data_IF_027370907778
#
_entry.id   IF_027370907778
#
_cell.length_a   1.000
_cell.length_b   1.000
_cell.length_c   1.000
_cell.angle_alpha   90.00
_cell.angle_beta   90.00
_cell.angle_gamma   90.00
#
_symmetry.space_group_name_H-M   'P 1'
#
loop_
_entity.id
_entity.type
_entity.pdbx_description
1 polymer ?
#
# COMPACT_ATOMS: atom_id res chain seq x y z
N UNK A 1 27.48 14.88 -10.75
CA UNK A 1 27.15 16.68 -10.20
C UNK A 1 25.88 16.88 -11.61
N UNK A 2 24.86 16.95 -11.07
CA UNK A 2 23.99 17.53 -12.23
C UNK A 2 24.00 18.52 -13.24
N UNK A 3 23.44 17.84 -14.70
CA UNK A 3 23.67 19.36 -15.81
C UNK A 3 22.78 20.59 -15.50
N UNK A 4 23.29 22.14 -15.79
CA UNK A 4 22.15 22.88 -15.59
C UNK A 4 21.07 22.56 -16.53
N UNK A 5 21.26 21.92 -17.56
CA UNK A 5 19.59 21.85 -18.29
C UNK A 5 18.89 20.63 -17.67
N UNK A 6 19.39 20.00 -16.55
CA UNK A 6 18.75 18.93 -15.95
C UNK A 6 18.15 19.47 -14.58
N UNK A 7 18.67 20.69 -14.24
CA UNK A 7 18.01 21.10 -13.35
C UNK A 7 17.23 22.20 -13.22
N UNK A 8 17.05 22.86 -14.51
CA UNK A 8 15.92 23.64 -14.75
C UNK A 8 14.82 23.05 -15.33
N UNK A 9 14.59 22.05 -16.23
CA UNK A 9 14.08 21.57 -16.11
C UNK A 9 13.62 20.54 -15.00
N UNK A 10 13.96 20.04 -13.85
CA UNK A 10 13.14 19.67 -12.46
C UNK A 10 12.79 20.79 -12.01
N UNK A 11 13.49 22.18 -11.55
CA UNK A 11 12.40 23.27 -11.30
C UNK A 11 11.74 24.07 -12.20
N UNK A 12 11.55 23.86 -13.42
CA UNK A 12 10.63 24.06 -14.06
C UNK A 12 9.14 23.52 -13.54
N UNK A 13 9.51 21.95 -13.98
CA UNK A 13 8.55 20.68 -13.17
C UNK A 13 7.70 21.60 -11.79
N UNK A 14 8.46 21.86 -11.25
CA UNK A 14 8.37 21.99 -9.38
C UNK A 14 7.52 23.40 -9.62
N UNK A 15 7.64 24.71 -10.59
CA UNK A 15 6.91 25.77 -10.55
C UNK A 15 5.45 25.44 -10.72
N UNK A 16 5.84 24.43 -11.75
CA UNK A 16 4.26 23.87 -12.79
C UNK A 16 3.05 23.15 -11.38
N UNK A 17 3.52 22.40 -10.52
CA UNK A 17 3.63 21.98 -9.60
C UNK A 17 3.17 22.65 -8.14
N UNK A 18 3.38 23.48 -8.18
CA UNK A 18 3.67 24.34 -6.99
C UNK A 18 2.14 24.39 -6.21
N UNK A 19 1.14 24.67 -6.99
CA UNK A 19 -0.54 24.45 -6.62
C UNK A 19 -0.84 23.41 -6.15
N UNK A 20 -0.32 22.23 -6.60
CA UNK A 20 -0.68 21.01 -6.22
C UNK A 20 -0.01 21.04 -5.46
N UNK A 21 1.33 20.87 -4.94
CA UNK A 21 2.36 20.49 -3.68
C UNK A 21 1.42 20.94 -2.22
N UNK A 22 0.89 22.07 -2.52
CA UNK A 22 0.35 23.09 -1.63
C UNK A 22 -1.36 22.28 -0.98
N UNK A 23 -1.85 22.09 -1.97
CA UNK A 23 -3.19 20.96 -1.51
C UNK A 23 -2.35 19.59 -1.26
N UNK A 24 -1.26 18.58 -1.34
CA UNK A 24 -0.84 17.71 -0.84
C UNK A 24 -0.26 18.09 0.51
N UNK A 25 0.17 19.21 0.50
CA UNK A 25 1.00 19.75 2.06
C UNK A 25 -0.23 19.86 3.33
N UNK A 26 -1.31 20.19 2.46
CA UNK A 26 -2.60 21.00 3.18
C UNK A 26 -3.24 19.61 3.88
N UNK A 27 -3.13 18.13 2.60
CA UNK A 27 -3.64 17.16 3.57
C UNK A 27 -2.41 16.26 4.21
N UNK A 28 -1.51 16.38 4.19
CA UNK A 28 -0.41 16.38 5.41
C UNK A 28 -0.38 17.11 6.75
N UNK A 29 -1.03 18.06 6.64
CA UNK A 29 -1.01 19.30 8.04
C UNK A 29 -2.05 18.43 8.75
N UNK A 30 -3.50 18.20 7.87
CA UNK A 30 -4.92 17.68 8.27
C UNK A 30 -4.44 16.25 8.98
N UNK A 31 -3.60 15.33 8.55
CA UNK A 31 -3.36 14.08 8.69
C UNK A 31 -2.53 14.60 10.04
N UNK A 32 -1.68 15.15 10.15
CA UNK A 32 -0.67 15.21 11.21
C UNK A 32 -1.45 15.84 12.38
N UNK A 33 -2.42 16.68 12.00
CA UNK A 33 -3.25 17.26 13.52
C UNK A 33 -4.32 16.08 13.83
N UNK A 34 -4.69 15.25 12.97
CA UNK A 34 -5.51 13.91 13.44
C UNK A 34 -4.12 12.77 14.44
N UNK A 35 -3.33 13.01 13.73
CA UNK A 35 -2.18 11.68 14.23
C UNK A 35 -1.78 12.89 15.82
N UNK A 36 -1.31 14.01 15.83
CA UNK A 36 -0.82 14.79 16.74
C UNK A 36 -1.92 14.89 18.05
N UNK A 37 -3.63 15.00 17.78
CA UNK A 37 -4.34 14.87 18.60
C UNK A 37 -4.54 13.32 19.14
N UNK A 38 -4.81 12.53 18.55
CA UNK A 38 -4.98 10.75 19.28
C UNK A 38 -4.14 10.54 20.09
N UNK A 39 -2.78 11.18 19.73
CA UNK A 39 -1.58 11.12 20.80
C UNK A 39 -1.34 11.70 21.69
N UNK A 40 -2.14 12.68 21.96
CA UNK A 40 -2.24 13.56 23.62
C UNK A 40 -3.19 13.50 24.05
N UNK A 41 -4.76 12.81 23.28
CA UNK A 41 -5.89 12.48 24.14
C UNK A 41 -5.68 11.20 24.71
N UNK A 42 -4.67 10.29 24.14
CA UNK A 42 -3.93 9.16 24.75
C UNK A 42 -3.21 8.89 25.54
N UNK A 43 -2.39 10.39 25.68
CA UNK A 43 -0.92 10.28 26.64
C UNK A 43 -0.47 9.47 26.65
N UNK A 44 0.12 9.70 24.90
CA UNK A 44 1.54 8.78 24.91
C UNK A 44 2.40 9.27 25.56
N UNK A 45 3.24 7.69 26.44
CA UNK A 45 4.16 8.60 27.29
C UNK A 45 5.63 7.62 27.00
N UNK A 46 6.34 7.49 27.32
CA UNK A 46 7.96 6.82 27.45
C UNK A 46 7.74 5.27 27.60
N UNK A 47 6.70 5.17 28.84
CA UNK A 47 6.34 3.75 29.11
C UNK A 47 6.12 3.05 28.54
N UNK A 48 5.38 3.48 27.35
CA UNK A 48 4.59 2.76 25.96
C UNK A 48 5.69 2.02 25.06
N UNK A 49 7.21 2.96 25.17
CA UNK A 49 7.98 2.47 24.33
C UNK A 49 8.76 1.41 24.95
N UNK A 50 8.33 0.76 26.09
CA UNK A 50 9.33 -0.39 26.95
C UNK A 50 8.90 -1.66 25.90
N UNK A 51 9.62 -2.48 25.98
CA UNK A 51 9.33 -4.10 25.22
C UNK A 51 9.14 -4.96 26.04
N UNK A 52 8.26 -5.77 25.52
CA UNK A 52 8.06 -7.10 26.30
C UNK A 52 8.94 -8.20 25.73
N UNK A 53 8.56 -9.58 26.40
CA UNK A 53 9.36 -10.65 25.85
C UNK A 53 7.93 -12.04 25.94
N UNK A 54 8.41 -13.15 25.55
CA UNK A 54 7.68 -14.29 25.46
C UNK A 54 6.66 -14.30 25.28
N UNK A 55 4.96 -14.20 25.86
CA UNK A 55 4.28 -14.32 25.64
C UNK A 55 3.66 -12.84 25.13
N UNK A 56 4.11 -12.04 26.04
CA UNK A 56 3.79 -10.44 25.80
C UNK A 56 2.43 -10.34 25.93
N UNK A 57 2.09 -10.74 27.33
CA UNK A 57 0.66 -10.30 27.84
C UNK A 57 1.16 -9.16 28.54
N UNK A 58 -0.51 -8.14 28.70
CA UNK A 58 -0.30 -7.09 29.74
C UNK A 58 0.80 -5.90 29.10
N UNK A 59 0.96 -6.00 27.63
CA UNK A 59 1.93 -4.94 26.95
C UNK A 59 0.99 -3.61 26.64
N UNK A 60 1.27 -2.59 27.22
CA UNK A 60 0.69 -1.24 27.70
C UNK A 60 0.61 -0.55 26.54
N UNK A 61 2.08 -0.84 25.78
CA UNK A 61 2.86 0.02 25.02
C UNK A 61 2.10 -0.37 23.01
N UNK A 62 1.78 -1.81 23.13
CA UNK A 62 1.44 -2.47 21.97
C UNK A 62 -0.09 -2.29 22.17
N UNK A 63 -1.02 -2.55 23.28
CA UNK A 63 -2.59 -2.14 23.65
C UNK A 63 -2.69 -0.74 23.05
N UNK A 64 -2.12 0.08 23.69
CA UNK A 64 -2.26 1.59 22.75
C UNK A 64 -2.17 2.16 21.58
N UNK A 65 -1.30 1.08 21.04
CA UNK A 65 -0.51 1.54 19.24
C UNK A 65 -1.69 0.58 18.96
N UNK A 66 -2.92 -0.29 19.20
CA UNK A 66 -4.03 -0.91 18.41
C UNK A 66 -5.20 0.12 18.47
N UNK A 67 -4.98 0.54 20.17
CA UNK A 67 -6.05 1.80 19.99
C UNK A 67 -5.79 2.84 19.12
N UNK A 68 -4.44 3.35 19.05
CA UNK A 68 -4.32 4.57 18.11
C UNK A 68 -4.43 4.65 16.83
N UNK A 69 -3.95 2.98 15.83
CA UNK A 69 -4.43 3.11 14.98
C UNK A 69 -6.18 2.93 14.54
N UNK A 70 -6.93 2.16 15.41
CA UNK A 70 -8.10 2.71 15.60
C UNK A 70 -9.10 4.00 15.12
N UNK A 71 -8.02 5.00 15.78
CA UNK A 71 -8.97 6.08 16.30
C UNK A 71 -8.16 7.03 14.96
N UNK A 72 -6.72 7.05 14.69
CA UNK A 72 -6.23 7.70 13.38
C UNK A 72 -7.35 7.26 12.25
N UNK A 73 -7.28 6.34 11.73
CA UNK A 73 -8.25 5.55 11.05
C UNK A 73 -9.53 5.53 10.94
N UNK A 74 -10.40 5.89 12.19
CA UNK A 74 -11.46 6.09 12.32
C UNK A 74 -12.55 4.98 12.20
N UNK A 75 -12.31 4.00 13.17
CA UNK A 75 -12.76 2.88 13.06
C UNK A 75 -12.58 2.14 14.84
N UNK A 76 -13.45 1.22 14.80
CA UNK A 76 -13.62 0.36 16.40
C UNK A 76 -12.43 0.07 16.97
N UNK A 77 -12.07 -0.77 15.92
CA UNK A 77 -10.50 -1.13 16.33
C UNK A 77 -9.46 -1.39 15.80
N UNK A 78 -8.09 -1.72 16.44
CA UNK A 78 -7.00 -1.58 15.71
C UNK A 78 -6.16 -3.14 15.65
N UNK A 79 -5.17 -3.26 14.95
CA UNK A 79 -4.22 -4.61 15.44
C UNK A 79 -2.90 -4.62 14.93
N UNK A 80 -1.85 -4.26 15.06
CA UNK A 80 -0.68 -3.63 14.51
C UNK A 80 0.38 -4.71 15.05
N UNK A 81 1.09 -5.07 14.44
CA UNK A 81 2.10 -6.34 15.14
C UNK A 81 2.93 -6.40 13.62
N UNK A 82 4.23 -6.62 14.73
CA UNK A 82 5.79 -6.38 14.12
C UNK A 82 5.85 -8.20 13.54
N UNK A 83 4.91 -8.89 14.01
CA UNK A 83 5.21 -10.40 13.47
C UNK A 83 4.33 -10.57 12.16
N UNK A 84 3.38 -9.81 11.61
CA UNK A 84 2.46 -9.65 10.43
C UNK A 84 3.66 -9.32 9.70
N UNK A 85 4.45 -10.34 8.42
CA UNK A 85 5.91 -10.00 8.08
C UNK A 85 5.76 -9.08 6.66
N UNK A 86 4.36 -8.70 6.29
CA UNK A 86 4.14 -8.60 4.95
C UNK A 86 2.82 -8.16 4.79
N UNK A 87 2.45 -7.09 3.94
CA UNK A 87 0.76 -6.87 3.49
C UNK A 87 0.37 -7.85 2.71
N UNK A 88 0.98 -8.66 2.12
CA UNK A 88 0.35 -10.07 1.45
C UNK A 88 -0.18 -10.98 3.48
N UNK A 89 0.78 -10.76 4.24
CA UNK A 89 0.20 -11.71 5.32
C UNK A 89 -0.72 -11.09 6.11
N UNK A 90 -0.54 -9.84 6.28
CA UNK A 90 -1.71 -9.04 6.67
C UNK A 90 -3.04 -9.69 5.92
N UNK A 91 -3.37 -9.27 4.33
CA UNK A 91 -4.13 -9.75 3.71
C UNK A 91 -4.77 -11.48 4.06
N UNK A 92 -3.58 -12.05 4.14
CA UNK A 92 -3.97 -13.53 4.14
C UNK A 92 -5.12 -13.78 5.47
N UNK A 93 -4.38 -12.97 6.37
CA UNK A 93 -4.83 -12.90 8.15
C UNK A 93 -6.32 -12.73 7.88
N UNK A 94 -6.63 -11.60 7.36
CA UNK A 94 -7.77 -11.06 7.23
C UNK A 94 -8.93 -12.01 6.11
N UNK A 95 -8.14 -12.42 5.20
CA UNK A 95 -9.31 -13.25 4.14
C UNK A 95 -9.55 -15.10 5.40
N UNK A 96 -8.40 -15.17 5.41
CA UNK A 96 -8.66 -16.51 6.53
C UNK A 96 -9.28 -16.39 7.66
N UNK A 97 -9.35 -14.97 8.53
CA UNK A 97 -9.88 -14.86 9.39
C UNK A 97 -11.65 -14.92 9.36
N UNK A 98 -11.53 -14.01 8.13
CA UNK A 98 -13.24 -13.66 7.92
C UNK A 98 -14.46 -15.13 7.31
N UNK A 99 -13.19 -15.61 6.17
CA UNK A 99 -14.01 -16.81 5.76
C UNK A 99 -14.25 -18.14 5.71
N UNK A 100 -15.17 -18.68 5.65
CA UNK A 100 -15.30 -20.39 6.11
C UNK A 100 -15.26 -21.84 5.52
N UNK A 101 -15.28 -22.61 4.91
CA UNK A 101 -15.80 -23.29 3.93
C UNK A 101 -17.07 -23.00 3.61
N UNK A 102 -17.31 -23.10 2.57
CA UNK A 102 -18.08 -23.07 1.41
C UNK A 102 -19.21 -21.48 1.47
N UNK A 103 -18.06 -20.69 2.18
CA UNK A 103 -18.17 -19.16 1.90
C UNK A 103 -17.83 -18.70 0.68
N UNK A 104 -17.64 -17.49 -0.21
CA UNK A 104 -17.08 -17.39 -1.09
C UNK A 104 -16.60 -15.60 -1.00
N UNK A 105 -15.88 -15.46 -1.45
CA UNK A 105 -14.63 -14.18 -1.87
C UNK A 105 -15.11 -13.81 -3.02
N UNK A 106 -15.75 -12.78 -3.21
CA UNK A 106 -15.80 -11.48 -4.23
C UNK A 106 -15.02 -10.65 -3.91
N UNK A 107 -13.72 -10.71 -4.88
CA UNK A 107 -12.96 -9.25 -5.40
C UNK A 107 -13.91 -8.72 -6.65
N UNK A 108 -14.48 -7.49 -6.15
CA UNK A 108 -15.47 -6.51 -6.62
C UNK A 108 -14.32 -5.12 -7.46
N UNK A 109 -12.87 -4.95 -7.23
CA UNK A 109 -12.21 -4.46 -7.99
C UNK A 109 -11.15 -5.20 -8.97
N UNK A 110 -12.08 -6.27 -9.97
CA UNK A 110 -10.93 -7.67 -10.32
C UNK A 110 -9.96 -8.06 -9.44
N UNK A 111 -9.02 -8.51 -10.66
CA UNK A 111 -8.19 -9.75 -9.77
C UNK A 111 -7.81 -9.08 -8.94
N UNK A 112 -7.10 -9.52 -7.72
CA UNK A 112 -6.16 -9.18 -6.91
C UNK A 112 -5.01 -8.67 -7.22
N UNK A 113 -4.19 -8.48 -6.07
CA UNK A 113 -2.18 -8.54 -6.56
C UNK A 113 -1.73 -9.85 -6.65
N UNK A 114 -1.05 -10.14 -7.46
CA UNK A 114 -1.03 -11.40 -8.04
C UNK A 114 -0.09 -12.39 -6.90
N UNK A 115 0.46 -11.99 -5.64
CA UNK A 115 0.85 -12.44 -4.17
C UNK A 115 -0.23 -13.17 -4.05
N UNK A 116 -1.18 -12.89 -4.02
CA UNK A 116 -2.54 -13.25 -3.02
C UNK A 116 -3.33 -14.71 -3.90
N UNK A 117 -2.85 -14.47 -5.35
CA UNK A 117 -3.22 -15.88 -6.15
C UNK A 117 -3.18 -17.22 -5.93
N UNK A 118 -1.56 -17.47 -4.90
CA UNK A 118 -1.81 -18.48 -3.72
C UNK A 118 -2.34 -18.57 -2.38
N UNK A 119 -2.34 -17.46 -1.75
CA UNK A 119 -3.09 -17.54 -0.90
C UNK A 119 -4.96 -18.11 -1.10
N UNK A 120 -5.52 -17.51 -2.16
CA UNK A 120 -6.94 -17.70 -2.80
C UNK A 120 -6.64 -18.98 -3.65
N UNK A 121 -5.27 -19.31 -3.85
CA UNK A 121 -5.84 -20.80 -4.91
C UNK A 121 -6.39 -20.53 -6.41
N UNK A 122 -6.14 -19.79 -7.04
CA UNK A 122 -6.31 -19.27 -8.40
C UNK A 122 -5.23 -19.42 -9.29
N UNK A 123 -5.18 -19.43 -11.02
CA UNK A 123 -4.15 -18.74 -11.81
C UNK A 123 -3.39 -20.68 -11.54
N UNK A 124 -1.80 -20.43 -11.47
CA UNK A 124 -1.09 -21.57 -11.45
C UNK A 124 -1.01 -22.31 -10.02
N UNK A 125 -1.80 -21.28 -8.84
CA UNK A 125 -1.61 -22.03 -8.04
C UNK A 125 -2.83 -22.99 -7.72
N UNK A 126 -3.66 -22.74 -8.00
CA UNK A 126 -5.15 -23.61 -8.38
C UNK A 126 -4.66 -25.17 -7.93
N UNK A 127 -5.06 -25.88 -7.63
CA UNK A 127 -4.91 -27.46 -6.58
C UNK A 127 -3.48 -27.42 -6.50
N UNK A 128 -2.45 -26.59 -6.00
CA UNK A 128 -1.19 -26.66 -5.15
C UNK A 128 -1.25 -27.44 -4.08
N UNK A 129 -2.32 -27.28 -3.41
CA UNK A 129 -2.52 -28.10 -2.00
C UNK A 129 -1.72 -27.47 -1.03
N UNK A 130 -1.67 -26.75 -0.88
CA UNK A 130 -0.93 -25.56 0.08
C UNK A 130 -1.54 -25.28 1.40
N UNK A 131 -2.58 -25.65 1.16
CA UNK A 131 -3.50 -24.54 1.93
C UNK A 131 -4.25 -23.47 1.79
N UNK A 132 -4.40 -23.11 0.63
CA UNK A 132 -5.17 -21.91 -0.07
C UNK A 132 -6.38 -21.97 0.36
N UNK A 133 -7.15 -20.78 0.38
CA UNK A 133 -8.61 -20.30 0.60
C UNK A 133 -9.35 -21.71 -0.11
N UNK A 134 -9.78 -21.99 -1.33
CA UNK A 134 -9.35 -23.26 -2.30
C UNK A 134 -9.41 -24.01 -1.74
N UNK A 135 -8.20 -24.89 -1.01
CA UNK A 135 -8.13 -26.30 -0.73
C UNK A 135 -8.99 -26.15 1.05
N UNK A 136 -9.34 -25.18 1.43
CA UNK A 136 -10.15 -25.06 2.28
C UNK A 136 -11.39 -25.34 2.18
N UNK A 137 -12.21 -25.17 0.87
CA UNK A 137 -13.05 -25.22 0.25
C UNK A 137 -14.37 -23.59 0.20
N UNK A 138 -13.30 -22.64 0.20
CA UNK A 138 -13.39 -21.14 0.27
C UNK A 138 -13.65 -21.17 -1.49
N UNK A 139 -14.80 -20.35 -1.81
CA UNK A 139 -14.96 -20.33 -3.42
C UNK A 139 -14.47 -18.74 -3.65
N UNK A 140 -13.95 -18.51 -4.75
CA UNK A 140 -13.79 -17.21 -5.86
C UNK A 140 -14.71 -16.58 -6.54
N UNK A 141 -15.20 -15.62 -6.95
CA UNK A 141 -15.51 -14.83 -8.29
C UNK A 141 -14.60 -13.60 -8.02
N UNK A 142 -14.59 -12.92 -8.84
CA UNK A 142 -14.32 -11.59 -9.30
C UNK A 142 -14.82 -10.65 -10.11
N UNK A 143 -15.28 -9.35 -10.40
CA UNK A 143 -15.90 -8.84 -10.86
C UNK A 143 -14.78 -7.41 -11.46
N UNK A 144 -14.48 -7.11 -12.59
CA UNK A 144 -13.52 -6.31 -13.04
C UNK A 144 -14.60 -5.00 -12.93
N UNK A 145 -13.04 -3.66 -13.37
CA UNK A 145 -13.52 -2.67 -13.06
C UNK A 145 -13.92 -2.31 -14.52
N UNK A 146 -15.30 -1.60 -14.56
CA UNK A 146 -15.60 -1.10 -16.14
C UNK A 146 -14.38 -0.27 -16.84
N UNK A 147 -14.00 -0.99 -18.21
CA UNK A 147 -13.05 -0.22 -18.72
C UNK A 147 -11.98 0.24 -17.45
N UNK A 148 -11.36 -0.64 -16.45
CA UNK A 148 -10.31 -0.47 -16.07
C UNK A 148 -10.74 0.66 -14.82
N UNK A 149 -11.53 1.47 -14.98
CA UNK A 149 -11.92 2.87 -14.47
C UNK A 149 -12.95 2.69 -13.09
N UNK A 150 -14.23 2.34 -12.90
CA UNK A 150 -15.49 2.53 -12.54
C UNK A 150 -15.48 1.26 -12.04
N UNK A 151 -16.41 1.03 -10.75
CA UNK A 151 -17.05 -0.08 -10.19
C UNK A 151 -18.20 -0.10 -10.95
N UNK A 152 -18.37 -1.59 -11.00
CA UNK A 152 -19.52 -2.17 -11.28
C UNK A 152 -20.46 -2.24 -10.48
N UNK A 153 -21.41 -1.53 -9.96
CA UNK A 153 -22.31 -1.49 -8.65
C UNK A 153 -23.57 -2.38 -9.42
N UNK A 154 -23.75 -2.15 -10.37
CA UNK A 154 -24.80 -3.22 -10.98
C UNK A 154 -24.87 -4.30 -10.72
N UNK A 155 -23.66 -5.12 -11.20
CA UNK A 155 -23.05 -6.50 -11.38
C UNK A 155 -22.79 -7.05 -9.92
N UNK A 156 -22.10 -5.61 -9.24
CA UNK A 156 -22.32 -6.46 -7.53
C UNK A 156 -23.12 -6.75 -7.04
N UNK A 157 -24.19 -6.15 -6.92
CA UNK A 157 -25.69 -5.86 -6.68
C UNK A 157 -26.22 -6.94 -6.92
N UNK A 158 -26.18 -7.24 -8.29
CA UNK A 158 -26.95 -8.65 -8.93
C UNK A 158 -26.19 -9.80 -8.09
N UNK A 159 -25.03 -9.82 -8.04
CA UNK A 159 -24.39 -11.04 -7.94
C UNK A 159 -24.67 -10.96 -6.15
N UNK A 160 -24.46 -10.17 -5.51
CA UNK A 160 -24.50 -10.13 -4.30
C UNK A 160 -26.50 -10.42 -3.65
N UNK A 161 -26.95 -10.27 -4.61
CA UNK A 161 -28.41 -10.75 -4.51
C UNK A 161 -28.56 -12.54 -5.15
N UNK A 162 -28.16 -13.27 -6.05
CA UNK A 162 -27.93 -14.26 -6.43
C UNK A 162 -27.12 -14.81 -5.44
N UNK A 163 -26.07 -14.49 -5.07
CA UNK A 163 -24.84 -15.73 -4.29
C UNK A 163 -24.79 -15.58 -2.69
N UNK A 164 -25.74 -16.03 -2.04
CA UNK A 164 -25.77 -15.88 -0.72
C UNK A 164 -24.61 -16.38 0.30
N UNK A 165 -23.47 -17.08 -0.62
CA UNK A 165 -22.39 -17.89 0.27
C UNK A 165 -21.42 -16.51 0.59
N UNK A 166 -21.92 -15.54 -0.74
CA UNK A 166 -20.65 -14.50 -0.75
C UNK A 166 -20.49 -13.60 1.11
N UNK A 167 -19.89 -13.85 1.64
CA UNK A 167 -19.25 -13.26 2.57
C UNK A 167 -18.14 -11.89 3.12
N UNK A 168 -17.21 -12.07 1.86
CA UNK A 168 -16.05 -10.91 1.77
C UNK A 168 -16.31 -10.28 0.29
N UNK A 169 -16.81 -9.25 0.46
CA UNK A 169 -16.85 -7.95 -0.86
C UNK A 169 -15.09 -7.35 -0.92
N UNK A 170 -14.46 -7.86 -1.16
CA UNK A 170 -12.69 -7.30 -1.75
C UNK A 170 -12.63 -5.96 -2.07
N UNK A 171 -11.88 -5.41 -2.19
CA UNK A 171 -11.60 -4.23 -2.93
C UNK A 171 -9.99 -4.19 -2.79
N UNK A 172 -8.86 -4.31 -3.72
CA UNK A 172 -8.14 -3.77 -3.92
C UNK A 172 -8.00 -2.20 -4.33
N UNK A 173 -7.60 -1.22 -3.43
CA UNK A 173 -7.19 0.20 -3.68
C UNK A 173 -6.67 0.72 -4.13
N UNK A 174 -5.48 0.41 -4.38
CA UNK A 174 -4.54 0.78 -5.05
C UNK A 174 -4.20 -0.16 -6.65
N UNK A 175 -3.24 0.60 -7.49
CA UNK A 175 -3.31 -0.16 -8.74
C UNK A 175 -2.83 -1.41 -9.01
N UNK A 176 -1.94 -1.64 -8.12
CA UNK A 176 -0.94 -2.90 -8.10
C UNK A 176 -0.26 -2.63 -9.88
N UNK A 177 0.12 -3.92 -10.26
CA UNK A 177 0.52 -4.09 -11.73
C UNK A 177 -0.48 -4.26 -12.69
N UNK A 178 -1.61 -3.91 -12.60
CA UNK A 178 -2.82 -3.86 -13.17
C UNK A 178 -2.97 -2.62 -13.93
N UNK A 179 -4.09 -2.91 -14.90
CA UNK A 179 -4.24 -1.56 -16.01
C UNK A 179 -5.91 -1.19 -15.16
N UNK A 180 -5.46 -0.37 -14.48
CA UNK A 180 -6.38 -0.02 -13.74
C UNK A 180 -6.35 1.14 -12.67
N UNK A 181 -7.23 2.43 -12.31
CA UNK A 181 -6.68 3.33 -11.57
C UNK A 181 -6.27 3.14 -10.14
N UNK A 182 -6.44 4.00 -9.12
CA UNK A 182 -6.41 3.64 -8.12
C UNK A 182 -7.96 3.91 -7.32
N UNK A 183 -8.67 3.24 -6.38
CA UNK A 183 -10.44 3.63 -6.39
C UNK A 183 -10.17 4.62 -5.10
N UNK A 184 -11.00 5.87 -5.28
CA UNK A 184 -10.79 7.17 -4.47
C UNK A 184 -11.93 6.38 -2.89
N UNK A 185 -11.47 7.05 -2.31
CA UNK A 185 -13.17 6.39 -0.93
C UNK A 185 -13.82 7.06 -1.02
N UNK A 186 -14.27 8.16 -1.73
CA UNK A 186 -15.58 8.34 -2.49
C UNK A 186 -16.62 7.56 -3.00
N UNK A 187 -15.78 6.21 -3.44
CA UNK A 187 -16.25 5.18 -4.56
C UNK A 187 -16.13 4.34 -3.62
N UNK A 188 -15.53 3.75 -2.66
CA UNK A 188 -15.22 3.12 -1.50
C UNK A 188 -17.12 3.12 -0.59
N UNK A 189 -17.29 4.27 -0.21
CA UNK A 189 -18.29 4.78 0.32
C UNK A 189 -19.62 4.18 -0.42
N UNK A 190 -19.69 4.53 -1.77
CA UNK A 190 -20.79 3.77 -2.16
C UNK A 190 -21.14 2.62 -2.44
N UNK A 191 -19.83 1.83 -2.70
CA UNK A 191 -19.65 0.22 -2.78
C UNK A 191 -19.79 -0.13 -1.21
N UNK A 192 -19.73 0.68 -0.10
CA UNK A 192 -20.20 0.54 1.38
C UNK A 192 -21.83 0.69 1.63
N UNK A 193 -22.19 1.67 0.69
CA UNK A 193 -23.75 1.45 0.98
C UNK A 193 -24.88 0.73 0.26
N UNK A 194 -23.60 -0.03 -0.77
CA UNK A 194 -24.36 -0.81 -1.30
C UNK A 194 -24.58 -2.45 -1.11
N UNK A 195 -23.28 -2.18 -0.35
CA UNK A 195 -23.07 -3.84 0.55
C UNK A 195 -23.76 -3.88 1.99
N UNK A 196 -24.15 -2.91 2.57
CA UNK A 196 -24.75 -2.78 3.50
C UNK A 196 -26.86 -3.28 3.25
N UNK A 197 -26.61 -3.59 2.28
CA UNK A 197 -28.28 -4.09 1.47
C UNK A 197 -27.74 -5.54 1.94
N UNK A 198 -26.96 -6.42 2.03
CA UNK A 198 -26.78 -7.32 2.15
C UNK A 198 -26.15 -8.14 3.34
N UNK A 199 -27.13 -8.62 4.35
CA UNK A 199 -26.84 -8.52 5.50
C UNK A 199 -25.54 -9.60 5.54
N UNK A 200 -24.38 -9.66 6.29
CA UNK A 200 -23.45 -11.02 6.57
C UNK A 200 -22.24 -10.49 5.93
N UNK A 201 -22.26 -9.82 5.04
CA UNK A 201 -21.26 -9.37 3.71
C UNK A 201 -20.32 -8.57 4.28
N UNK A 202 -18.54 -8.67 4.35
CA UNK A 202 -17.87 -7.90 5.04
C UNK A 202 -17.29 -6.65 3.85
N UNK A 203 -17.39 -5.78 3.64
CA UNK A 203 -16.08 -5.15 2.85
C UNK A 203 -15.11 -4.99 3.35
N UNK A 204 -14.46 -5.39 2.73
CA UNK A 204 -12.73 -5.31 3.01
C UNK A 204 -11.73 -4.86 1.95
N UNK A 205 -11.11 -3.98 2.50
CA UNK A 205 -10.27 -3.27 1.24
C UNK A 205 -8.60 -3.75 1.90
N UNK A 206 -8.12 -3.69 0.56
CA UNK A 206 -6.28 -3.36 0.50
C UNK A 206 -5.91 -1.95 0.80
N UNK A 207 -5.75 -1.32 1.64
CA UNK A 207 -5.65 -0.10 1.70
C UNK A 207 -3.72 -0.01 1.56
N UNK A 208 -3.02 -0.91 0.91
CA UNK A 208 -1.52 -0.37 0.95
C UNK A 208 -1.57 0.62 0.03
N UNK A 209 -0.30 1.68 0.09
CA UNK A 209 -0.26 2.50 -0.89
C UNK A 209 -1.67 3.81 -0.71
N UNK A 210 -2.70 3.01 -0.17
CA UNK A 210 -3.53 4.74 0.24
C UNK A 210 -3.62 5.74 1.42
N UNK A 211 -2.88 4.84 2.45
CA UNK A 211 -3.38 5.39 3.97
C UNK A 211 -2.40 6.86 3.81
N UNK A 212 -3.23 7.46 4.41
CA UNK A 212 -2.64 9.43 4.98
C UNK A 212 -2.42 9.73 3.56
N UNK A 213 -3.01 9.51 1.94
CA UNK A 213 -3.14 9.98 0.55
C UNK A 213 -4.10 10.85 0.92
N UNK A 214 -5.47 10.40 1.55
CA UNK A 214 -6.25 11.19 1.94
C UNK A 214 -6.69 11.66 3.24
N UNK A 215 -7.76 12.58 3.60
CA UNK A 215 -7.98 13.28 4.96
C UNK A 215 -8.22 12.03 6.20
N UNK A 216 -9.32 10.97 5.30
CA UNK A 216 -9.85 9.70 6.18
C UNK A 216 -9.30 8.13 5.33
N UNK A 217 -9.64 7.83 6.08
CA UNK A 217 -9.26 6.22 5.52
C UNK A 217 -10.61 5.98 4.68
N UNK A 218 -10.51 4.56 4.14
CA UNK A 218 -11.58 3.85 3.99
C UNK A 218 -12.85 3.15 5.08
N UNK A 219 -12.25 3.01 6.21
CA UNK A 219 -12.89 2.57 7.53
C UNK A 219 -13.66 3.96 7.88
N UNK A 220 -13.24 5.24 7.87
CA UNK A 220 -14.05 6.09 8.19
C UNK A 220 -15.51 6.21 7.27
N UNK A 221 -15.80 5.78 5.90
CA UNK A 221 -16.61 5.73 4.99
C UNK A 221 -17.46 4.05 5.45
N UNK A 222 -17.45 3.72 6.21
CA UNK A 222 -18.13 2.55 6.61
C UNK A 222 -17.24 0.94 5.97
N UNK A 223 -15.62 1.01 5.42
CA UNK A 223 -15.55 -0.41 5.26
C UNK A 223 -15.25 -0.95 6.74
N UNK A 224 -15.59 -2.29 6.54
CA UNK A 224 -15.48 -2.93 7.98
C UNK A 224 -14.19 -3.80 7.90
N UNK A 225 -13.35 -3.75 7.06
CA UNK A 225 -11.86 -4.03 7.63
C UNK A 225 -10.63 -2.77 6.20
N UNK A 226 -9.98 -2.41 7.02
CA UNK A 226 -8.55 -2.40 6.08
C UNK A 226 -7.46 -3.06 6.33
N UNK A 227 -6.28 -2.95 5.73
CA UNK A 227 -5.40 -3.75 6.11
C UNK A 227 -3.97 -3.37 5.20
N UNK A 228 -3.12 -3.67 5.73
CA UNK A 228 -2.04 -3.06 5.11
C UNK A 228 -0.51 -3.55 6.01
N UNK A 229 0.94 -3.10 4.87
CA UNK A 229 1.89 -3.38 5.47
C UNK A 229 2.59 -2.16 6.12
N UNK A 230 3.10 -2.13 7.57
CA UNK A 230 3.86 -1.57 8.23
C UNK A 230 5.19 -0.83 7.98
N UNK A 231 5.43 -1.23 6.81
CA UNK A 231 7.36 -0.82 6.16
C UNK A 231 6.31 0.21 5.09
N UNK A 232 5.14 0.15 4.80
CA UNK A 232 4.44 1.27 3.83
C UNK A 232 4.28 2.50 4.52
N UNK A 233 3.28 3.33 3.70
CA UNK A 233 2.37 4.57 4.01
C UNK A 233 3.22 4.67 6.23
N UNK A 234 1.80 3.61 6.17
CA UNK A 234 1.73 3.98 8.27
C UNK A 234 2.94 3.63 9.05
N UNK A 235 3.83 3.32 8.58
CA UNK A 235 5.14 3.20 9.22
C UNK A 235 6.26 4.18 8.72
N UNK A 236 5.48 5.23 7.77
CA UNK A 236 6.46 6.31 7.59
C UNK A 236 7.82 6.43 7.45
N UNK A 237 8.57 5.52 7.37
CA UNK A 237 10.01 4.87 7.13
C UNK A 237 10.62 4.44 8.47
N UNK A 238 10.36 4.52 9.58
CA UNK A 238 10.61 3.91 11.06
C UNK A 238 10.26 2.65 10.92
N UNK A 239 9.15 1.91 10.80
CA UNK A 239 8.54 0.65 11.20
C UNK A 239 9.79 -0.47 9.95
N UNK A 240 9.98 -0.96 11.06
CA UNK A 240 11.47 -1.70 10.24
C UNK A 240 10.58 -3.28 9.93
N UNK A 241 9.24 -3.72 10.31
CA UNK A 241 8.51 -4.61 9.69
C UNK A 241 6.73 -4.40 10.43
N UNK A 242 6.29 -5.49 10.25
CA UNK A 242 5.09 -5.38 10.50
C UNK A 242 3.59 -4.91 9.29
N UNK A 243 2.47 -5.39 10.21
CA UNK A 243 1.47 -5.35 9.62
C UNK A 243 0.31 -4.80 10.19
N UNK A 244 -0.71 -3.90 9.70
CA UNK A 244 -1.67 -3.87 10.38
C UNK A 244 -2.86 -3.99 9.84
N UNK A 245 -4.16 -4.55 10.66
CA UNK A 245 -5.59 -4.70 10.18
C UNK A 245 -6.47 -3.34 11.47
N UNK A 246 -7.11 -2.63 10.41
CA UNK A 246 -8.17 -1.61 11.65
C UNK A 246 -9.65 -1.85 11.18
N UNK A 247 -10.78 -1.95 11.88
CA UNK A 247 -12.11 -2.04 10.98
C UNK A 247 -12.82 -2.09 12.38
N UNK A 248 -14.06 -2.98 11.99
CA UNK A 248 -14.79 -2.77 13.09
C UNK A 248 -14.45 -4.01 14.26
N UNK A 249 -14.75 -3.36 15.56
CA UNK A 249 -14.48 -4.94 16.70
C UNK A 249 -14.53 -5.92 16.17
N UNK A 250 -15.53 -7.00 15.53
CA UNK A 250 -15.39 -8.01 15.17
C UNK A 250 -14.81 -8.64 14.45
N UNK A 251 -14.72 -7.86 12.66
CA UNK A 251 -13.66 -8.09 12.21
C UNK A 251 -12.08 -8.19 12.67
N UNK A 252 -11.82 -7.58 13.54
CA UNK A 252 -10.48 -6.90 14.11
C UNK A 252 -10.21 -8.78 14.82
N UNK A 253 -11.41 -8.75 15.71
CA UNK A 253 -10.93 -9.89 16.71
C UNK A 253 -10.85 -11.27 15.74
N UNK A 254 -11.80 -11.32 14.77
CA UNK A 254 -11.86 -12.66 14.33
C UNK A 254 -10.51 -13.28 13.41
N UNK A 255 -9.33 -11.61 12.79
CA UNK A 255 -8.21 -11.43 12.27
C UNK A 255 -6.99 -12.09 13.60
N UNK A 256 -7.61 -11.55 14.70
CA UNK A 256 -6.52 -11.35 15.77
C UNK A 256 -6.08 -13.02 16.27
N UNK A 257 -7.49 -13.69 16.21
CA UNK A 257 -7.98 -15.25 16.58
C UNK A 257 -7.28 -15.69 14.99
N UNK A 258 -6.78 -15.53 14.01
CA UNK A 258 -5.97 -16.31 12.94
C UNK A 258 -4.84 -16.05 13.15
N UNK A 259 -4.50 -14.57 13.62
CA UNK A 259 -2.90 -14.08 13.71
C UNK A 259 -2.35 -15.03 14.52
N UNK A 260 -2.81 -15.38 15.94
CA UNK A 260 -2.67 -16.41 16.76
C UNK A 260 -2.97 -17.25 17.19
N UNK A 261 -4.39 -17.30 18.04
CA UNK A 261 -5.03 -18.90 17.55
C UNK A 261 -6.71 -18.20 18.29
N UNK A 262 -7.77 -18.97 18.77
CA UNK A 262 -8.71 -18.78 19.38
C UNK A 262 -8.79 -18.93 20.86
N UNK A 263 -8.89 -17.77 21.65
CA UNK A 263 -9.21 -17.69 23.09
C UNK A 263 -7.71 -17.01 23.60
N UNK A 264 -6.60 -16.89 22.63
CA UNK A 264 -5.33 -15.97 22.83
C UNK A 264 -5.95 -14.45 21.79
N UNK A 265 -5.97 -14.26 20.41
CA UNK A 265 -6.43 -13.21 19.94
C UNK A 265 -5.05 -12.25 20.08
N UNK A 266 -5.65 -10.61 20.62
CA UNK A 266 -4.92 -9.70 20.88
C UNK A 266 -4.12 -9.50 22.10
N UNK A 267 -4.48 -10.44 22.26
CA UNK A 267 -3.62 -10.72 24.02
C UNK A 267 -2.03 -11.08 24.07
N UNK A 268 -1.78 -11.77 23.05
CA UNK A 268 -0.56 -11.63 22.95
C UNK A 268 0.58 -11.05 21.55
N UNK A 269 1.65 -11.25 21.99
CA UNK A 269 2.32 -11.38 20.74
C UNK A 269 3.33 -9.85 21.40
N UNK A 270 4.61 -10.36 21.92
CA UNK A 270 5.94 -9.64 22.21
C UNK A 270 6.31 -8.95 21.07
N UNK A 271 6.54 -7.76 21.80
CA UNK A 271 7.10 -6.37 20.94
C UNK A 271 8.59 -6.19 20.73
N UNK A 272 9.24 -6.97 21.42
CA UNK A 272 10.96 -6.98 21.06
C UNK A 272 11.63 -5.91 20.56
N UNK A 273 11.05 -4.56 21.26
CA UNK A 273 11.00 -3.29 21.02
C UNK A 273 10.97 -2.83 20.02
N UNK A 274 9.84 -3.29 18.88
CA UNK A 274 9.31 -2.50 18.11
C UNK A 274 8.43 -1.36 18.38
N UNK A 275 8.07 -1.13 19.25
CA UNK A 275 6.89 -0.50 19.45
C UNK A 275 7.27 0.81 19.58
N UNK A 276 8.28 1.49 19.61
CA UNK A 276 9.07 2.92 19.64
C UNK A 276 8.88 3.23 18.18
N UNK A 277 9.55 2.59 17.22
CA UNK A 277 9.64 2.70 16.03
C UNK A 277 8.27 2.90 15.08
N UNK A 278 7.41 1.80 15.72
CA UNK A 278 5.80 1.57 15.24
C UNK A 278 5.16 3.20 15.34
N UNK A 279 5.20 3.77 16.65
CA UNK A 279 4.97 4.72 17.10
C UNK A 279 5.88 6.46 16.35
N UNK A 280 6.97 5.74 15.97
CA UNK A 280 7.51 6.80 15.45
C UNK A 280 6.87 6.81 13.77
N UNK A 281 6.81 5.55 13.45
CA UNK A 281 6.27 5.55 12.23
C UNK A 281 5.20 6.41 11.89
N UNK A 282 3.66 6.01 12.69
CA UNK A 282 2.89 7.13 12.68
C UNK A 282 3.01 8.61 12.61
N UNK A 283 4.03 8.99 13.55
CA UNK A 283 4.06 9.99 13.75
C UNK A 283 4.67 10.95 12.85
N UNK A 284 5.58 10.14 11.85
CA UNK A 284 6.13 10.30 10.52
C UNK A 284 5.37 10.23 9.13
N UNK A 285 4.48 9.13 9.26
CA UNK A 285 3.36 8.80 8.20
C UNK A 285 2.53 9.87 7.18
N UNK A 286 2.16 10.99 7.69
CA UNK A 286 1.80 12.04 6.95
C UNK A 286 2.67 12.63 6.22
N UNK A 287 3.76 13.30 6.55
CA UNK A 287 4.85 13.56 6.02
C UNK A 287 5.09 13.17 5.00
N UNK A 288 6.08 11.76 5.90
CA UNK A 288 6.28 10.79 4.29
C UNK A 288 6.11 10.63 3.20
N UNK A 289 4.73 10.48 3.45
CA UNK A 289 3.43 9.92 2.18
C UNK A 289 3.45 11.44 1.50
N UNK A 290 3.34 12.64 1.96
CA UNK A 290 2.83 13.64 1.39
C UNK A 290 4.51 13.81 0.74
N UNK A 291 5.71 13.44 1.05
CA UNK A 291 6.96 13.25 0.36
C UNK A 291 7.12 12.43 -1.14
N UNK A 292 6.23 11.13 -0.53
CA UNK A 292 6.42 10.34 -1.84
C UNK A 292 5.32 10.93 -3.28
N UNK A 293 4.18 11.40 -2.27
CA UNK A 293 3.06 11.92 -3.42
C UNK A 293 3.39 12.96 -4.72
N UNK A 294 4.92 14.08 -3.66
CA UNK A 294 5.32 14.91 -4.36
C UNK A 294 6.81 14.76 -5.64
N UNK A 295 7.53 13.43 -4.72
CA UNK A 295 7.82 11.80 -5.83
C UNK A 295 7.46 12.12 -7.11
N UNK A 296 6.25 11.51 -6.66
CA UNK A 296 5.42 10.91 -7.94
C UNK A 296 5.20 11.66 -9.28
N UNK A 297 4.78 13.37 -8.41
CA UNK A 297 4.35 14.10 -9.07
C UNK A 297 5.18 14.80 -10.11
N UNK A 298 6.22 14.92 -9.57
CA UNK A 298 7.74 15.62 -9.65
C UNK A 298 8.27 14.47 -11.50
N UNK A 299 8.36 13.06 -10.99
CA UNK A 299 8.55 12.25 -12.03
C UNK A 299 7.34 11.91 -12.60
N UNK A 300 6.05 12.08 -12.21
CA UNK A 300 5.24 12.32 -13.86
C UNK A 300 5.15 13.17 -14.67
N UNK A 301 5.04 14.84 -13.66
CA UNK A 301 5.85 16.13 -14.77
C UNK A 301 6.76 16.25 -15.39
N UNK A 302 8.07 15.54 -15.14
CA UNK A 302 9.21 15.37 -15.53
C UNK A 302 9.25 14.33 -17.11
N UNK A 303 8.54 13.18 -16.76
CA UNK A 303 8.42 12.36 -18.05
C UNK A 303 7.47 12.48 -19.30
N UNK A 304 6.48 13.46 -18.30
CA UNK A 304 5.50 14.05 -19.61
C UNK A 304 5.87 14.71 -20.27
N UNK A 305 7.09 16.01 -20.00
CA UNK A 305 7.27 17.25 -21.01
C UNK A 305 8.65 16.36 -21.64
N UNK A 306 8.95 15.21 -21.18
CA UNK A 306 10.08 14.15 -22.26
C UNK A 306 8.87 13.33 -23.47
N UNK A 307 7.73 13.70 -23.09
CA UNK A 307 7.17 12.53 -23.78
C UNK A 307 6.74 11.51 -24.17
N UNK A 308 6.66 10.83 -22.58
CA UNK A 308 6.43 9.72 -22.23
C UNK A 308 5.05 9.62 -21.72
N UNK A 309 4.63 8.74 -21.62
CA UNK A 309 3.03 8.30 -21.20
C UNK A 309 3.03 7.82 -19.51
N UNK A 310 2.42 8.52 -18.96
CA UNK A 310 2.60 8.41 -17.08
C UNK A 310 0.95 8.49 -16.69
N UNK A 311 0.70 7.54 -15.55
CA UNK A 311 -0.52 7.12 -15.37
C UNK A 311 -0.33 7.57 -13.55
N UNK A 312 -0.93 8.12 -12.92
CA UNK A 312 -1.60 9.10 -12.92
C UNK A 312 -0.85 9.88 -13.52
N UNK A 313 -1.20 11.25 -14.25
CA UNK A 313 -1.34 12.62 -15.14
C UNK A 313 -0.47 13.31 -14.04
N UNK A 314 0.07 13.95 -14.31
CA UNK A 314 0.82 15.20 -13.25
C UNK A 314 -0.03 15.75 -12.73
N UNK A 315 -1.63 16.51 -13.41
CA UNK A 315 -2.47 16.93 -13.14
C UNK A 315 -3.70 16.27 -12.70
N UNK A 316 -3.63 15.07 -12.43
CA UNK A 316 -4.96 13.97 -11.69
C UNK A 316 -4.87 13.60 -10.22
N UNK A 317 -5.87 14.21 -9.70
CA UNK A 317 -5.95 13.91 -8.07
C UNK A 317 -5.02 12.07 -7.25
N UNK A 318 -4.65 12.37 -6.62
CA UNK A 318 -3.46 11.58 -5.77
C UNK A 318 -4.47 10.70 -4.77
N UNK A 319 -4.77 9.29 -5.08
CA UNK A 319 -5.33 8.67 -3.70
C UNK A 319 -4.28 7.54 -3.32
N UNK A 320 -3.08 7.16 -4.11
CA UNK A 320 -1.92 6.24 -3.41
C UNK A 320 -0.93 6.88 -4.54
N UNK A 321 0.41 6.73 -3.65
CA UNK A 321 2.05 6.63 -3.91
C UNK A 321 2.98 6.69 -5.29
N UNK A 322 1.72 5.33 -5.70
CA UNK A 322 2.28 5.01 -6.98
C UNK A 322 2.07 5.46 -8.34
N UNK A 323 3.44 6.19 -9.12
CA UNK A 323 3.19 6.55 -9.94
C UNK A 323 3.92 5.48 -11.46
N UNK A 324 3.01 5.40 -12.70
CA UNK A 324 3.44 4.61 -13.74
C UNK A 324 4.51 5.20 -14.46
N UNK A 325 5.20 4.92 -15.67
CA UNK A 325 5.79 5.65 -16.74
C UNK A 325 5.98 4.73 -17.81
N UNK A 326 4.97 4.43 -18.57
CA UNK A 326 5.52 3.96 -19.70
C UNK A 326 6.79 3.77 -20.69
N UNK A 327 7.93 3.08 -20.54
CA UNK A 327 9.33 3.62 -20.82
C UNK A 327 9.84 2.75 -22.63
N UNK A 328 8.51 2.56 -23.33
CA UNK A 328 8.17 1.76 -24.46
C UNK A 328 9.52 0.84 -24.68
N UNK A 329 10.26 0.51 -24.33
CA UNK A 329 11.47 -0.31 -24.28
C UNK A 329 11.81 -1.28 -23.32
N UNK A 330 12.43 -2.14 -23.54
CA UNK A 330 13.41 -3.01 -22.24
C UNK A 330 15.12 -2.28 -22.13
N UNK A 331 15.51 -1.50 -23.08
CA UNK A 331 16.71 -0.93 -22.51
C UNK A 331 16.49 0.46 -21.77
N UNK A 332 15.40 1.38 -22.16
CA UNK A 332 15.03 2.77 -21.44
C UNK A 332 14.27 1.76 -20.25
N UNK A 333 13.62 0.89 -19.45
CA UNK A 333 13.19 0.37 -18.69
C UNK A 333 14.00 -0.41 -17.77
N UNK A 334 15.51 -0.77 -18.18
CA UNK A 334 16.71 -1.20 -17.36
C UNK A 334 17.94 -0.10 -17.07
N UNK A 335 17.55 1.32 -17.87
CA UNK A 335 17.89 2.42 -17.61
C UNK A 335 17.60 3.38 -16.48
N UNK A 336 16.16 3.31 -16.60
CA UNK A 336 15.57 3.93 -15.36
C UNK A 336 15.36 3.40 -14.08
N UNK A 337 15.31 2.19 -14.05
CA UNK A 337 16.11 1.30 -12.67
C UNK A 337 17.34 1.92 -12.35
N UNK A 338 17.97 1.34 -13.07
CA UNK A 338 19.18 1.71 -12.91
C UNK A 338 19.80 2.86 -12.26
N UNK A 339 19.25 3.84 -12.58
CA UNK A 339 19.14 5.41 -12.62
C UNK A 339 18.36 5.52 -11.01
N UNK A 340 17.39 4.79 -10.71
CA UNK A 340 16.79 4.83 -9.67
C UNK A 340 17.84 4.60 -8.30
N UNK A 341 18.35 3.15 -8.77
CA UNK A 341 19.22 2.93 -8.31
C UNK A 341 20.65 3.54 -7.61
N UNK A 342 21.30 3.64 -8.50
CA UNK A 342 22.12 4.84 -8.59
C UNK A 342 21.88 6.46 -7.88
N UNK A 343 20.98 7.04 -7.67
CA UNK A 343 20.21 7.97 -6.57
C UNK A 343 20.03 7.43 -5.55
N UNK A 344 19.44 6.21 -5.04
CA UNK A 344 19.28 5.49 -4.04
C UNK A 344 20.53 5.88 -2.62
N UNK A 345 20.19 5.80 -1.35
CA UNK A 345 21.32 5.83 0.02
C UNK A 345 21.97 4.44 -0.05
N UNK A 346 21.38 3.13 -0.70
CA UNK A 346 22.17 2.27 -0.15
C UNK A 346 21.96 1.22 -1.77
N UNK A 347 23.22 1.02 -1.61
CA UNK A 347 23.55 -0.09 -2.84
C UNK A 347 23.91 0.58 -3.99
N UNK A 348 23.93 2.00 -4.16
CA UNK A 348 23.85 2.90 -5.37
C UNK A 348 25.06 2.35 -5.97
N UNK A 349 26.09 1.63 -6.08
CA UNK A 349 26.90 1.27 -7.21
C UNK A 349 26.57 -0.20 -7.38
N UNK A 350 25.48 -0.50 -7.42
CA UNK A 350 24.41 -1.81 -8.02
C UNK A 350 24.28 -1.63 -8.99
N UNK A 351 23.94 -2.13 -10.00
CA UNK A 351 23.38 -2.45 -11.14
C UNK A 351 21.82 -3.85 -11.41
N UNK A 352 20.44 -3.16 -11.02
CA UNK A 352 19.66 -3.81 -10.72
C UNK A 352 19.59 -4.77 -12.44
N UNK A 353 19.13 -5.88 -12.13
CA UNK A 353 18.80 -6.80 -13.44
C UNK A 353 17.93 -7.80 -13.62
N UNK A 354 16.74 -8.09 -14.55
CA UNK A 354 15.36 -8.88 -14.58
C UNK A 354 16.23 -10.32 -13.66
N UNK A 355 15.13 -10.41 -12.83
CA UNK A 355 15.06 -11.98 -12.42
C UNK A 355 13.66 -12.17 -12.47
N UNK A 356 13.97 -13.84 -12.15
CA UNK A 356 12.47 -14.70 -11.76
C UNK A 356 12.08 -13.97 -10.37
N UNK A 357 10.99 -13.60 -9.88
CA UNK A 357 10.27 -13.47 -8.61
C UNK A 357 9.87 -14.02 -8.01
N UNK A 358 9.20 -15.25 -6.94
CA UNK A 358 8.04 -15.99 -6.63
C UNK A 358 7.01 -15.07 -6.58
N UNK A 359 6.02 -15.41 -6.81
CA UNK A 359 4.36 -15.08 -7.34
C UNK A 359 4.26 -14.32 -8.30
N UNK A 360 5.60 -14.11 -9.45
CA UNK A 360 5.15 -12.95 -10.82
C UNK A 360 5.49 -14.05 -11.97
N UNK A 361 4.67 -14.14 -13.13
CA UNK A 361 4.69 -14.56 -14.30
C UNK A 361 5.96 -14.19 -15.42
N UNK A 362 5.94 -12.66 -15.21
CA UNK A 362 7.29 -12.02 -15.93
C UNK A 362 8.26 -11.91 -15.19
N UNK A 363 9.42 -11.80 -15.71
CA UNK A 363 10.83 -10.92 -15.10
C UNK A 363 10.86 -10.05 -14.13
N UNK A 364 10.95 -9.68 -13.65
CA UNK A 364 11.10 -7.95 -12.55
C UNK A 364 12.34 -7.40 -12.21
N UNK A 365 12.55 -6.24 -12.59
CA UNK A 365 13.92 -5.61 -12.59
C UNK A 365 13.44 -4.77 -10.81
N UNK A 366 13.35 -4.64 -10.01
CA UNK A 366 13.66 -3.92 -8.67
C UNK A 366 14.82 -3.17 -8.61
N UNK A 367 14.23 -1.79 -8.57
CA UNK A 367 15.16 -1.22 -7.95
C UNK A 367 15.16 -0.41 -6.42
N UNK A 368 15.34 -0.83 -5.64
CA UNK A 368 15.34 -0.73 -3.88
C UNK A 368 16.51 -0.57 -3.11
N UNK A 369 17.07 0.70 -3.41
CA UNK A 369 18.30 1.39 -2.88
C UNK A 369 17.86 1.74 -0.87
N UNK A 370 16.99 0.92 -0.59
CA UNK A 370 16.39 1.17 0.67
C UNK A 370 17.21 0.65 2.48
N UNK A 371 16.72 1.06 3.66
CA UNK A 371 17.19 0.74 4.38
C UNK A 371 16.37 -0.44 4.95
N UNK A 372 15.38 -0.61 4.60
CA UNK A 372 14.00 -1.45 4.54
C UNK A 372 14.22 -2.30 3.55
N UNK A 373 14.43 -3.23 3.48
CA UNK A 373 14.46 -4.59 2.36
C UNK A 373 12.50 -4.26 2.14
N UNK A 374 12.64 -4.87 0.78
CA UNK A 374 11.00 -4.70 0.87
C UNK A 374 10.42 -4.13 -0.25
N UNK A 375 9.01 -3.70 -1.04
CA UNK A 375 8.54 -2.54 -1.35
C UNK A 375 7.79 -1.86 0.02
N UNK A 376 8.46 -0.85 0.64
CA UNK A 376 8.19 0.12 1.33
C UNK A 376 7.98 1.45 0.75
N UNK A 377 8.36 2.59 2.05
CA UNK A 377 7.69 3.83 1.42
C UNK A 377 8.94 4.49 1.07
N UNK A 378 9.87 3.91 1.34
CA UNK A 378 11.47 4.71 0.43
C UNK A 378 11.26 4.19 -1.09
N UNK A 379 11.83 5.01 -1.35
CA UNK A 379 11.99 5.07 -3.62
C UNK A 379 12.36 3.68 -3.55
N UNK A 380 11.29 3.41 -4.60
CA UNK A 380 11.51 2.04 -5.40
C UNK A 380 11.07 1.93 -6.40
N UNK A 381 11.33 1.16 -7.37
CA UNK A 381 10.94 1.13 -8.85
C UNK A 381 10.85 -0.21 -9.27
N UNK A 382 9.60 -1.09 -9.77
CA UNK A 382 9.26 -2.05 -9.86
C UNK A 382 8.92 -2.18 -11.12
N UNK A 383 9.61 -3.10 -12.20
CA UNK A 383 9.45 -2.90 -13.75
C UNK A 383 9.43 -4.43 -13.98
N UNK A 384 8.16 -4.82 -14.06
CA UNK A 384 7.71 -5.98 -14.56
C UNK A 384 8.49 -5.77 -16.48
N UNK A 385 9.44 -6.72 -17.04
CA UNK A 385 9.64 -7.19 -18.29
C UNK A 385 9.24 -7.55 -19.54
N UNK A 386 8.03 -6.98 -19.54
CA UNK A 386 6.72 -6.77 -20.81
C UNK A 386 6.43 -5.75 -21.28
N UNK A 387 6.08 -5.93 -22.33
CA UNK A 387 5.10 -4.48 -22.92
C UNK A 387 4.06 -3.99 -22.84
N UNK A 388 3.96 -2.90 -22.45
CA UNK A 388 4.70 -1.60 -22.90
C UNK A 388 5.93 -1.10 -22.01
N UNK A 389 6.99 -1.74 -20.98
CA UNK A 389 7.57 -1.64 -20.20
C UNK A 389 7.33 -0.81 -19.75
N UNK A 390 6.48 -0.54 -18.84
CA UNK A 390 6.04 0.14 -17.71
C UNK A 390 6.64 -0.40 -16.47
N UNK A 391 7.35 1.05 -15.74
CA UNK A 391 8.21 1.09 -14.35
C UNK A 391 6.82 1.13 -13.46
N UNK A 392 6.61 1.03 -12.37
CA UNK A 392 6.35 1.47 -11.03
C UNK A 392 6.96 1.79 -10.01
N UNK A 393 7.14 3.41 -10.12
CA UNK A 393 7.94 4.21 -9.11
C UNK A 393 6.87 4.56 -8.19
N UNK A 394 7.94 4.41 -6.64
CA UNK A 394 7.12 4.76 -5.17
C UNK A 394 7.47 5.17 -4.65
N UNK A 395 7.33 5.92 -3.36
CA UNK A 395 8.04 6.07 -2.02
C UNK A 395 8.74 7.06 -2.63
N UNK A 396 9.51 7.33 -0.99
CA UNK A 396 10.44 8.59 -1.22
C UNK A 396 10.43 8.94 0.34
N UNK A 397 11.59 8.94 1.51
CA UNK A 397 11.36 9.52 2.21
C UNK A 397 11.34 10.44 2.91
N UNK A 398 12.19 11.63 1.58
CA UNK A 398 12.23 12.80 1.82
C UNK A 398 12.25 13.73 0.29
N UNK A 399 11.45 14.63 0.17
CA UNK A 399 11.20 15.09 -1.56
C UNK A 399 12.81 15.24 -2.11
N UNK A 400 13.50 15.66 -1.55
CA UNK A 400 15.03 15.82 -1.67
C UNK A 400 15.45 14.66 -2.42
N UNK A 401 15.95 13.52 -1.50
CA UNK A 401 16.13 12.18 -1.78
C UNK A 401 15.20 11.30 -3.06
N UNK A 402 14.43 12.09 -3.36
CA UNK A 402 13.16 11.36 -4.06
C UNK A 402 13.18 12.27 -5.47
N UNK A 403 13.76 13.41 -5.41
CA UNK A 403 14.04 14.16 -6.48
C UNK A 403 15.50 13.82 -7.31
N UNK A 404 16.27 13.48 -6.61
CA UNK A 404 17.78 12.86 -6.94
C UNK A 404 17.55 11.84 -7.66
N UNK A 405 16.89 10.93 -7.43
CA UNK A 405 16.14 9.88 -7.51
C UNK A 405 15.69 10.13 -9.16
N UNK A 406 14.79 10.46 -9.06
CA UNK A 406 13.87 11.15 -10.76
C UNK A 406 15.33 11.68 -11.22
N UNK A 407 16.02 12.38 -10.84
CA UNK A 407 16.89 13.42 -12.05
C UNK A 407 18.21 11.79 -12.27
N UNK A 408 18.36 11.18 -11.37
CA UNK A 408 19.40 9.99 -12.12
C UNK A 408 18.57 8.72 -12.88
N UNK A 409 17.34 8.48 -12.71
CA UNK A 409 16.75 8.03 -13.88
C UNK A 409 15.92 8.67 -14.85
N UNK A 410 16.53 9.95 -15.23
CA UNK A 410 16.12 10.87 -16.26
C UNK A 410 17.57 10.57 -17.11
N UNK A 411 18.52 10.85 -16.51
CA UNK A 411 20.16 10.90 -17.21
C UNK A 411 20.24 9.40 -17.53
N UNK A 412 19.83 8.20 -16.80
CA UNK A 412 19.95 7.18 -17.31
C UNK A 412 18.75 6.74 -18.98
N UNK A 413 17.42 7.42 -18.79
CA UNK A 413 16.63 7.07 -20.45
C UNK A 413 17.36 8.06 -20.94
N UNK A 414 17.51 9.35 -20.84
CA UNK A 414 17.78 10.31 -21.95
C UNK A 414 19.37 10.13 -22.31
N UNK A 415 20.34 9.34 -21.15
CA UNK A 415 21.71 9.25 -21.93
C UNK A 415 22.26 10.66 -21.49
N UNK A 416 21.88 11.29 -20.51
CA UNK A 416 22.66 12.37 -20.23
C UNK A 416 23.87 11.92 -19.40
N UNK A 417 24.93 12.59 -19.90
CA UNK A 417 25.89 12.31 -19.14
C UNK A 417 26.62 13.45 -17.89
N UNK A 418 27.40 13.00 -16.86
CA UNK A 418 27.30 13.48 -15.39
C UNK A 418 28.61 14.57 -16.07
N UNK A 419 28.08 15.47 -15.39
CA UNK A 419 29.26 17.01 -15.60
C UNK A 419 30.49 16.61 -15.10
#
# INVERSE_FOLDING_TARGET
MFSEKLLSLASECENELASVFAEIDSVAFKNTQKVMSVFRENRLSDRHFNSTCGYGYNDDGRDLCDKMFAEIFGCESGFARSQIISGTHALAIALYGLLRPNDTLLAVSGKPYDTLDSVIGIGESAESGEGSLADLGVNYREIPLVNGKTLDLNAIRKTLTEDKSIKVAFVQRSKGYGDRRTLTVAEINALFELVREFDGVYLVVDNCYGEFCDEHEPTYYGADLIMGSLIKNPGGGMAETGGYLAGTARAVELCAYRHTCPGIGAEGGATLGQNKNMYKGLFYAPHTVCQSIKTALLASKVYENLGYETYPKATDERHCIIQTISLKTREKLLDFCCGIQSGSPVDSYVAPVPYAMPGYADEVIMAAGAFTQGSSIELSADAPCKEPYTVYLQGGLTYESGKIGVMYAVMGTEKISEK
#
